data_IF_648294472635
#
_entry.id   IF_648294472635
#
_cell.length_a   1.000
_cell.length_b   1.000
_cell.length_c   1.000
_cell.angle_alpha   90.00
_cell.angle_beta   90.00
_cell.angle_gamma   90.00
#
_symmetry.space_group_name_H-M   'P 1'
#
loop_
_entity.id
_entity.type
_entity.pdbx_description
1 polymer ?
#
# COMPACT_ATOMS: atom_id res chain seq x y z
N UNK A 1 43.21 17.82 2.94
CA UNK A 1 42.59 16.64 2.75
C UNK A 1 41.67 16.39 4.09
N UNK A 2 40.24 16.29 4.07
CA UNK A 2 39.35 15.16 3.84
C UNK A 2 38.00 15.82 3.16
N UNK A 3 37.94 15.58 1.97
CA UNK A 3 36.08 15.53 1.56
C UNK A 3 35.37 14.41 2.68
N UNK A 4 34.32 14.58 3.16
CA UNK A 4 33.36 14.25 4.07
C UNK A 4 32.19 14.01 2.97
N UNK A 5 32.49 12.78 2.86
CA UNK A 5 30.99 12.17 0.93
C UNK A 5 29.69 12.72 1.76
N UNK A 6 28.86 13.36 0.95
CA UNK A 6 27.43 13.39 1.03
C UNK A 6 26.80 12.27 0.99
N UNK A 7 26.11 11.62 1.93
CA UNK A 7 24.96 10.80 1.93
C UNK A 7 24.02 11.38 1.62
N UNK A 8 23.51 11.45 0.57
CA UNK A 8 22.16 11.77 0.19
C UNK A 8 21.01 10.91 0.79
N UNK A 9 21.06 11.57 2.14
CA UNK A 9 19.68 11.04 2.58
C UNK A 9 18.62 11.30 1.53
N UNK A 10 18.17 10.19 1.07
CA UNK A 10 17.03 10.51 0.05
C UNK A 10 15.70 10.90 1.02
N UNK A 11 15.25 11.26 1.21
CA UNK A 11 14.34 12.74 1.80
C UNK A 11 13.21 11.37 1.70
N UNK A 12 12.75 10.29 3.04
CA UNK A 12 11.23 9.72 2.91
C UNK A 12 9.98 11.47 2.66
N UNK A 13 9.44 10.84 1.63
CA UNK A 13 8.74 11.47 1.18
C UNK A 13 7.50 11.31 2.39
N UNK A 14 6.98 12.40 2.89
CA UNK A 14 6.18 11.99 4.46
C UNK A 14 4.66 11.69 3.82
N UNK A 15 4.56 10.49 4.04
CA UNK A 15 3.66 9.69 3.83
C UNK A 15 2.25 10.06 4.58
N UNK A 16 1.20 9.96 3.74
CA UNK A 16 -0.35 10.46 4.48
C UNK A 16 -0.66 9.74 5.22
N UNK A 17 -1.28 9.87 6.25
CA UNK A 17 -2.27 8.83 6.69
C UNK A 17 -3.16 8.57 6.78
N UNK A 18 -3.84 7.34 6.68
CA UNK A 18 -5.10 7.27 6.11
C UNK A 18 -5.63 6.47 6.94
N UNK A 19 -6.96 6.38 7.78
CA UNK A 19 -7.42 5.69 8.59
C UNK A 19 -8.52 5.25 8.06
N UNK A 20 -8.77 3.63 8.65
CA UNK A 20 -10.15 2.78 8.41
C UNK A 20 -10.88 2.44 9.38
N UNK A 21 -11.76 2.59 9.42
CA UNK A 21 -12.99 1.93 10.69
C UNK A 21 -13.03 0.43 9.71
N UNK A 22 -12.61 -0.60 10.44
CA UNK A 22 -13.31 -1.71 10.78
C UNK A 22 -13.97 -2.09 11.62
N UNK A 23 -15.26 -3.11 11.22
CA UNK A 23 -15.71 -3.90 12.58
C UNK A 23 -15.00 -5.39 12.93
N UNK A 24 -14.92 -5.67 14.20
CA UNK A 24 -14.15 -6.21 15.03
C UNK A 24 -14.09 -7.79 13.53
N UNK A 25 -14.85 -8.39 12.75
CA UNK A 25 -14.96 -9.31 12.13
C UNK A 25 -14.17 -8.92 10.64
N UNK A 26 -14.40 -8.07 10.32
CA UNK A 26 -13.56 -7.40 9.54
C UNK A 26 -11.73 -7.26 9.71
N UNK A 27 -11.52 -6.77 10.66
CA UNK A 27 -10.30 -6.71 11.30
C UNK A 27 -9.50 -8.00 11.72
N UNK A 28 -10.40 -9.17 12.08
CA UNK A 28 -9.85 -10.47 12.23
C UNK A 28 -9.76 -11.25 10.93
N UNK A 29 -10.18 -11.16 9.42
CA UNK A 29 -10.30 -11.26 8.29
C UNK A 29 -8.67 -10.54 7.88
N UNK A 30 -8.73 -9.48 7.93
CA UNK A 30 -7.19 -8.73 7.48
C UNK A 30 -5.92 -9.03 8.23
N UNK A 31 -6.74 -9.11 9.38
CA UNK A 31 -5.07 -9.98 10.46
C UNK A 31 -4.90 -11.60 10.41
N UNK A 32 -5.84 -12.27 9.76
CA UNK A 32 -5.42 -13.43 9.34
C UNK A 32 -5.28 -13.70 8.03
N UNK A 33 -5.33 -12.89 7.30
CA UNK A 33 -4.86 -12.88 5.73
C UNK A 33 -3.54 -11.83 5.93
N UNK A 34 -2.68 -11.31 6.59
CA UNK A 34 -1.75 -10.49 6.53
C UNK A 34 -0.56 -12.00 7.03
N UNK A 35 -1.16 -12.32 8.31
CA UNK A 35 -0.26 -13.80 9.08
C UNK A 35 -0.20 -14.64 8.04
N UNK A 36 -1.26 -15.19 7.21
CA UNK A 36 -1.10 -16.12 6.20
C UNK A 36 0.20 -15.78 5.32
N UNK A 37 0.48 -14.66 5.17
CA UNK A 37 1.41 -14.03 3.93
C UNK A 37 2.85 -13.88 4.93
N UNK A 38 2.61 -13.81 5.96
CA UNK A 38 4.26 -13.34 7.05
C UNK A 38 4.15 -12.20 7.10
N UNK A 39 3.22 -11.33 6.35
CA UNK A 39 3.07 -9.73 6.65
C UNK A 39 2.67 -9.09 7.93
N UNK A 40 3.08 -8.03 8.37
CA UNK A 40 2.37 -6.77 9.36
C UNK A 40 0.96 -6.36 8.70
N UNK A 41 -0.21 -6.38 9.47
CA UNK A 41 -1.06 -5.90 8.63
C UNK A 41 -1.13 -4.65 8.20
N UNK A 42 -0.29 -3.73 8.88
CA UNK A 42 -0.21 -2.32 7.91
C UNK A 42 0.31 -2.14 6.68
N UNK A 43 1.60 -2.98 6.67
CA UNK A 43 2.04 -3.28 5.12
C UNK A 43 0.83 -4.16 3.85
N UNK A 44 0.07 -5.13 4.43
CA UNK A 44 -0.87 -6.08 3.77
C UNK A 44 -1.51 -5.05 3.18
N UNK A 45 -2.84 -4.08 4.25
CA UNK A 45 -3.43 -3.64 3.66
C UNK A 45 -3.36 -2.44 2.89
N UNK A 46 -1.66 -2.13 2.75
CA UNK A 46 -1.34 -0.84 1.80
C UNK A 46 -1.87 -1.49 0.58
N UNK A 47 -1.15 -2.65 0.83
CA UNK A 47 -0.54 -3.50 -0.91
C UNK A 47 -2.27 -4.14 -1.53
N UNK A 48 -2.84 -4.37 -0.61
CA UNK A 48 -4.21 -4.82 -0.63
C UNK A 48 -5.20 -3.59 -1.87
N UNK A 49 -5.24 -2.23 -0.68
CA UNK A 49 -5.51 -1.46 -1.36
C UNK A 49 -4.88 -1.13 -2.77
N UNK A 50 -3.62 -1.17 -3.00
CA UNK A 50 -3.22 -0.54 -3.96
C UNK A 50 -3.46 -1.80 -5.20
N UNK A 51 -3.13 -2.98 -4.85
CA UNK A 51 -3.41 -3.86 -5.99
C UNK A 51 -4.53 -3.88 -6.59
N UNK A 52 -5.72 -3.36 -5.80
CA UNK A 52 -7.31 -3.19 -5.89
C UNK A 52 -7.45 -2.11 -6.99
N UNK A 53 -6.65 -1.06 -6.56
CA UNK A 53 -7.13 0.22 -7.27
C UNK A 53 -5.96 0.10 -8.35
N UNK A 54 -5.31 -0.42 -9.03
CA UNK A 54 -4.45 -0.90 -10.03
C UNK A 54 -5.64 -2.00 -10.90
N UNK A 55 -5.78 -2.77 -10.26
CA UNK A 55 -7.18 -3.48 -11.28
C UNK A 55 -8.09 -2.67 -11.28
N UNK A 56 -9.03 -2.25 -11.08
CA UNK A 56 -9.90 -1.37 -10.98
C UNK A 56 -9.74 -0.04 -12.18
N UNK A 57 -8.61 0.54 -11.87
CA UNK A 57 -7.99 1.13 -12.94
C UNK A 57 -7.71 0.88 -14.34
N UNK A 58 -7.13 -0.32 -14.43
CA UNK A 58 -7.59 -0.89 -15.38
C UNK A 58 -8.35 -1.55 -16.66
N UNK A 59 -9.16 -2.06 -15.60
CA UNK A 59 -10.62 -2.40 -16.40
C UNK A 59 -11.31 -1.04 -16.40
N UNK A 60 -11.15 -0.06 -15.75
CA UNK A 60 -11.95 1.89 -16.35
C UNK A 60 -11.28 2.02 -18.00
N UNK A 61 -9.90 1.32 -18.28
CA UNK A 61 -9.46 2.15 -18.77
C UNK A 61 -9.80 1.45 -20.05
N UNK A 62 -9.51 -0.14 -19.87
CA UNK A 62 -9.96 -1.10 -20.76
C UNK A 62 -11.70 -0.91 -21.65
N UNK A 63 -12.77 -0.56 -20.70
CA UNK A 63 -13.97 0.19 -20.80
C UNK A 63 -13.57 1.13 -22.38
N UNK A 64 -12.81 2.18 -21.72
CA UNK A 64 -12.51 3.23 -22.51
C UNK A 64 -12.25 3.01 -23.73
N UNK A 65 -11.30 2.03 -23.78
CA UNK A 65 -10.43 1.65 -25.28
C UNK A 65 -11.49 1.11 -26.50
N UNK A 66 -12.42 0.50 -25.42
CA UNK A 66 -13.57 -0.40 -26.13
C UNK A 66 -14.77 0.22 -26.69
N UNK A 67 -14.87 1.33 -26.59
CA UNK A 67 -16.32 2.58 -26.73
C UNK A 67 -15.52 2.84 -27.64
#
# INVERSE_FOLDING_TARGET
>A
MSKKKTTSSKAEEPLKQMKVFLNPHEHAVVTAAANMKGMHLRDYMRQAVIDQAKKDAKAFTKIIDSL
#
